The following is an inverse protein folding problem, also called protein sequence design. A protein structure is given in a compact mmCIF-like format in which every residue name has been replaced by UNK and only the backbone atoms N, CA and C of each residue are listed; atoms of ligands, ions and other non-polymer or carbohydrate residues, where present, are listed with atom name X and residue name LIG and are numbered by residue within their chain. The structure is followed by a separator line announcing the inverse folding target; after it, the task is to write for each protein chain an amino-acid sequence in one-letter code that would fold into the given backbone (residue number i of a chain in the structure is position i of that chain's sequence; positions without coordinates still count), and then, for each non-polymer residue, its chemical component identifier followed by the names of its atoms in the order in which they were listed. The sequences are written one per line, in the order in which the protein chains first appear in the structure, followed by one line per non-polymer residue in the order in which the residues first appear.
data_IF_349893208417
#
_entry.id   IF_349893208417
#
_cell.length_a   1.000
_cell.length_b   1.000
_cell.length_c   1.000
_cell.angle_alpha   90.00
_cell.angle_beta   90.00
_cell.angle_gamma   90.00
#
_symmetry.space_group_name_H-M   'P 1'
#
loop_
_entity.id
_entity.type
_entity.pdbx_description
1 polymer ?
#
# COMPACT_ATOMS: atom_id res chain seq x y z
N UNK A 1 10.03 -10.57 5.61
CA UNK A 1 10.17 -9.89 4.49
C UNK A 1 11.91 -8.90 4.29
N UNK A 2 12.18 -9.48 3.50
CA UNK A 2 13.68 -9.17 3.08
C UNK A 2 13.61 -7.73 2.73
N UNK A 3 14.12 -6.49 2.94
CA UNK A 3 14.19 -5.43 2.81
C UNK A 3 14.41 -5.73 1.29
N UNK A 4 13.97 -4.84 -0.08
CA UNK A 4 14.77 -4.64 -1.00
C UNK A 4 14.97 -3.31 -1.33
N UNK A 5 15.66 -3.01 -2.09
CA UNK A 5 16.12 -1.47 -2.91
C UNK A 5 15.35 -1.19 -4.15
N UNK A 6 14.86 -0.48 -4.25
CA UNK A 6 14.11 0.29 -5.30
C UNK A 6 14.58 1.63 -5.82
N UNK A 7 15.56 2.04 -6.60
CA UNK A 7 15.90 3.01 -6.77
C UNK A 7 17.21 3.49 -5.52
N UNK A 8 16.85 4.75 -4.88
CA UNK A 8 17.22 5.06 -3.84
C UNK A 8 16.43 4.71 -2.60
N UNK A 9 15.12 4.29 -2.83
CA UNK A 9 14.65 3.48 -1.72
C UNK A 9 14.53 2.60 -1.43
N UNK A 10 14.64 1.94 -0.03
CA UNK A 10 14.03 0.91 0.94
C UNK A 10 13.23 0.42 0.92
N UNK A 11 12.43 -0.48 0.24
CA UNK A 11 11.10 -0.89 0.73
C UNK A 11 11.20 -2.70 1.45
N UNK A 12 10.15 -2.80 2.33
CA UNK A 12 9.90 -3.44 3.50
C UNK A 12 9.13 -3.42 4.36
N UNK A 13 8.75 -4.41 5.22
CA UNK A 13 7.35 -4.66 6.38
C UNK A 13 7.76 -3.25 6.96
N UNK A 14 8.96 -2.76 7.35
CA UNK A 14 9.44 -1.41 8.26
C UNK A 14 9.26 -0.26 7.62
N UNK A 15 9.14 -0.25 6.36
CA UNK A 15 9.58 1.21 5.53
C UNK A 15 8.26 1.35 5.28
N UNK A 16 7.93 2.90 4.79
CA UNK A 16 6.84 3.44 4.32
C UNK A 16 6.55 2.91 2.91
N UNK A 17 4.98 3.06 2.79
CA UNK A 17 4.83 2.34 1.28
C UNK A 17 5.59 3.22 0.06
N UNK A 18 5.78 2.24 -0.76
CA UNK A 18 6.60 3.03 -2.27
C UNK A 18 5.43 3.59 -2.92
N UNK A 19 4.88 4.54 -3.90
CA UNK A 19 4.14 4.70 -4.89
C UNK A 19 5.01 4.75 -6.37
N UNK A 20 4.26 4.24 -7.30
CA UNK A 20 4.54 4.34 -8.86
C UNK A 20 3.68 4.69 -9.04
N UNK A 21 3.39 5.98 -9.97
CA UNK A 21 3.03 6.57 -10.75
C UNK A 21 2.90 6.30 -12.42
N UNK A 22 1.99 5.06 -12.71
CA UNK A 22 1.94 4.49 -13.85
C UNK A 22 1.29 5.70 -15.26
N UNK A 23 2.33 6.31 -15.79
CA UNK A 23 1.94 7.10 -16.74
C UNK A 23 0.98 6.80 -17.77
N UNK A 24 1.44 5.25 -17.78
CA UNK A 24 1.09 4.16 -18.88
C UNK A 24 0.88 5.50 -20.69
N UNK A 25 0.00 5.15 -20.85
CA UNK A 25 -0.40 6.10 -22.66
C UNK A 25 -0.88 7.29 -22.30
N UNK A 26 -1.10 7.96 -21.18
CA UNK A 26 -1.80 9.50 -20.46
C UNK A 26 -0.46 10.38 -21.40
N UNK A 27 0.41 10.07 -21.58
CA UNK A 27 1.51 11.25 -22.35
C UNK A 27 0.70 11.51 -23.62
N UNK A 28 -0.23 10.99 -24.25
CA UNK A 28 -0.94 11.60 -25.72
C UNK A 28 -0.12 11.00 -26.38
N UNK A 29 1.32 10.72 -26.73
CA UNK A 29 2.22 10.43 -27.99
C UNK A 29 3.06 12.08 -28.00
N UNK A 30 3.00 12.74 -27.12
CA UNK A 30 3.52 13.92 -26.73
C UNK A 30 4.49 13.74 -25.85
N UNK A 31 5.95 14.43 -25.95
CA UNK A 31 7.34 14.10 -25.00
C UNK A 31 7.22 15.32 -24.29
N UNK A 32 6.78 16.57 -24.65
CA UNK A 32 6.46 17.91 -23.61
C UNK A 32 5.58 17.02 -22.53
N UNK A 33 4.72 16.24 -22.99
CA UNK A 33 3.48 15.79 -22.02
C UNK A 33 4.17 14.96 -20.93
N UNK A 34 4.83 13.84 -21.74
CA UNK A 34 5.43 12.74 -20.62
C UNK A 34 6.21 13.89 -19.66
N UNK A 35 7.03 14.77 -20.53
CA UNK A 35 7.99 15.33 -18.89
C UNK A 35 6.81 15.74 -18.17
N UNK A 36 6.15 16.96 -18.64
CA UNK A 36 4.93 17.14 -17.34
C UNK A 36 4.63 16.76 -16.99
N UNK A 37 4.09 15.35 -16.50
CA UNK A 37 3.73 13.60 -16.10
C UNK A 37 4.43 13.53 -15.01
N UNK A 38 5.57 13.68 -15.05
CA UNK A 38 6.99 13.41 -14.60
C UNK A 38 7.12 14.46 -13.38
N UNK A 39 7.18 15.83 -13.76
CA UNK A 39 7.13 16.89 -12.33
C UNK A 39 5.58 16.81 -11.78
N UNK A 40 4.38 16.16 -12.59
CA UNK A 40 3.36 16.43 -11.65
C UNK A 40 3.30 15.13 -11.08
N UNK A 41 3.62 13.74 -11.10
CA UNK A 41 3.79 12.89 -10.19
C UNK A 41 4.38 13.00 -9.22
N UNK A 42 5.87 13.37 -9.44
CA UNK A 42 6.39 14.21 -8.46
C UNK A 42 6.29 14.76 -7.52
N UNK A 43 5.71 15.91 -7.79
CA UNK A 43 4.81 17.23 -6.96
C UNK A 43 3.92 16.64 -6.12
N UNK A 44 2.85 15.94 -6.43
CA UNK A 44 1.67 14.77 -6.27
C UNK A 44 2.84 13.58 -5.04
N UNK A 45 3.89 13.16 -4.72
CA UNK A 45 4.57 12.53 -4.22
C UNK A 45 4.89 11.05 -4.18
N UNK A 46 4.90 10.74 -5.54
CA UNK A 46 4.94 9.82 -6.63
C UNK A 46 6.51 9.37 -6.37
N UNK A 47 6.94 8.07 -5.77
CA UNK A 47 8.18 7.67 -5.96
C UNK A 47 9.06 7.35 -6.72
N UNK A 48 8.25 7.05 -8.22
CA UNK A 48 8.42 6.65 -9.14
C UNK A 48 7.88 7.32 -10.96
N UNK A 49 8.02 7.49 -11.53
CA UNK A 49 7.08 7.56 -12.72
C UNK A 49 7.46 6.56 -13.24
N UNK A 50 6.50 6.01 -13.78
CA UNK A 50 6.42 4.41 -14.73
C UNK A 50 6.08 4.64 -16.37
N UNK A 51 6.78 4.16 -16.81
CA UNK A 51 6.10 4.56 -18.49
C UNK A 51 6.38 2.88 -18.97
N UNK A 52 5.59 2.61 -20.23
CA UNK A 52 5.39 1.26 -20.86
C UNK A 52 6.09 1.21 -22.20
N UNK A 53 7.28 0.34 -22.42
CA UNK A 53 7.69 -0.08 -23.65
C UNK A 53 7.39 -0.99 -24.32
N UNK A 54 6.33 -0.65 -25.10
CA UNK A 54 5.73 -1.61 -25.76
C UNK A 54 5.88 -1.25 -27.69
N UNK A 55 5.61 -1.97 -28.85
CA UNK A 55 5.42 -1.69 -29.78
C UNK A 55 4.07 -2.48 -30.09
N UNK A 56 3.23 -1.81 -31.24
CA UNK A 56 1.98 -2.90 -31.07
C UNK A 56 1.98 -3.52 -32.17
N UNK A 57 2.91 -3.86 -33.08
CA UNK A 57 3.28 -5.04 -33.80
C UNK A 57 3.71 -6.41 -33.30
N UNK A 58 4.26 -6.04 -31.73
CA UNK A 58 5.12 -7.13 -30.17
C UNK A 58 4.09 -7.34 -29.65
N UNK A 59 2.84 -6.84 -29.24
CA UNK A 59 2.47 -7.09 -28.38
C UNK A 59 0.47 -7.52 -28.52
N UNK A 60 0.22 -7.01 -30.35
CA UNK A 60 -1.10 -6.67 -30.45
C UNK A 60 -1.54 -7.95 -31.56
N UNK A 61 -2.28 -8.99 -31.36
CA UNK A 61 -2.67 -9.82 -33.23
C UNK A 61 -4.00 -8.98 -33.06
N UNK A 62 -4.11 -8.39 -34.06
CA UNK A 62 -5.40 -7.71 -34.96
C UNK A 62 -6.12 -8.53 -35.04
N UNK A 63 -5.68 -9.66 -35.86
CA UNK A 63 -6.54 -10.60 -36.83
C UNK A 63 -7.31 -11.59 -35.11
N UNK A 64 -6.63 -11.76 -34.58
CA UNK A 64 -7.28 -12.64 -32.92
C UNK A 64 -8.21 -11.67 -32.47
N UNK A 65 -7.94 -10.59 -31.50
CA UNK A 65 -8.77 -9.59 -31.58
C UNK A 65 -10.16 -9.22 -32.24
N UNK A 66 -10.28 -9.15 -33.81
CA UNK A 66 -11.03 -8.88 -34.45
C UNK A 66 -12.22 -10.39 -34.35
N UNK A 67 -11.63 -11.72 -33.80
CA UNK A 67 -12.31 -12.68 -33.46
C UNK A 67 -13.26 -12.71 -32.05
N UNK A 68 -12.77 -11.46 -31.44
CA UNK A 68 -13.25 -11.56 -30.08
C UNK A 68 -14.33 -10.49 -29.91
N UNK A 69 -14.37 -10.19 -30.96
CA UNK A 69 -15.53 -8.66 -30.78
C UNK A 69 -16.86 -9.40 -29.90
N UNK A 70 -17.52 -10.17 -29.68
CA UNK A 70 -18.19 -10.34 -28.69
C UNK A 70 -17.96 -10.33 -26.92
N UNK A 71 -16.32 -10.06 -26.43
CA UNK A 71 -16.07 -9.78 -25.51
C UNK A 71 -16.42 -8.29 -24.83
N UNK A 72 -16.86 -8.02 -23.83
CA UNK A 72 -17.07 -6.93 -22.99
C UNK A 72 -15.54 -6.62 -22.73
N UNK A 73 -14.92 -5.75 -23.15
CA UNK A 73 -13.43 -5.44 -22.51
C UNK A 73 -13.55 -3.75 -22.92
N UNK A 74 -12.57 -3.28 -21.77
CA UNK A 74 -12.37 -1.61 -22.35
C UNK A 74 -12.05 -1.40 -23.75
N UNK A 75 -11.04 -2.45 -24.16
CA UNK A 75 -11.06 -2.35 -26.27
C UNK A 75 -11.97 -1.67 -26.58
N UNK A 76 -13.42 -3.05 -26.40
CA UNK A 76 -14.44 -2.77 -27.08
C UNK A 76 -15.44 -1.75 -26.89
N UNK A 77 -14.70 -0.78 -26.48
CA UNK A 77 -15.52 0.62 -26.44
C UNK A 77 -14.19 1.35 -27.86
N UNK A 78 -13.49 0.76 -28.74
CA UNK A 78 -12.52 1.88 -29.03
C UNK A 78 -12.99 1.76 -30.77
N UNK A 79 -13.08 2.75 -31.20
CA UNK A 79 -13.59 3.36 -32.49
C UNK A 79 -12.60 2.78 -33.71
N UNK A 80 -11.20 2.33 -32.96
CA UNK A 80 -9.98 2.27 -34.05
C UNK A 80 -10.12 0.84 -33.45
N UNK A 81 -9.05 -0.06 -34.46
CA UNK A 81 -8.57 -1.29 -33.98
C UNK A 81 -7.38 -0.81 -32.72
N UNK A 82 -7.37 -2.20 -32.03
CA UNK A 82 -6.37 -2.54 -30.97
C UNK A 82 -5.13 -1.66 -31.17
N UNK A 83 -4.62 -2.45 -32.35
CA UNK A 83 -3.01 -2.31 -33.18
C UNK A 83 -2.96 -0.56 -33.31
N UNK A 84 -3.93 0.07 -34.06
CA UNK A 84 -3.98 1.65 -34.00
C UNK A 84 -3.67 2.28 -32.97
N UNK A 85 -4.77 1.95 -31.72
CA UNK A 85 -4.75 2.89 -30.59
C UNK A 85 -3.32 2.46 -29.88
N UNK A 86 -2.53 1.39 -29.99
CA UNK A 86 -1.74 0.71 -29.39
C UNK A 86 -0.47 1.87 -30.32
N UNK A 87 -0.59 1.57 -31.56
CA UNK A 87 0.64 2.53 -32.60
C UNK A 87 0.39 3.95 -32.34
N UNK A 88 -0.44 4.99 -31.90
CA UNK A 88 -1.05 5.98 -31.53
C UNK A 88 -0.51 6.05 -30.09
N UNK A 89 -0.36 5.55 -29.03
CA UNK A 89 -0.16 5.97 -28.13
C UNK A 89 1.03 5.33 -27.19
N UNK A 90 1.61 4.93 -27.85
CA UNK A 90 2.86 3.92 -27.25
C UNK A 90 3.93 4.89 -27.19
N UNK A 91 5.10 4.60 -26.24
CA UNK A 91 6.20 5.36 -25.61
C UNK A 91 6.90 5.54 -26.62
N UNK A 92 7.52 6.17 -27.59
CA UNK A 92 8.63 6.24 -28.28
C UNK A 92 10.00 6.01 -27.87
N UNK A 93 10.58 5.04 -28.25
CA UNK A 93 12.01 4.38 -27.38
C UNK A 93 12.84 5.16 -27.42
N UNK A 94 13.39 6.51 -28.39
CA UNK A 94 14.26 7.42 -28.76
C UNK A 94 13.83 8.38 -27.75
N UNK A 95 12.34 8.43 -26.80
CA UNK A 95 12.62 9.48 -25.92
C UNK A 95 13.16 8.94 -24.54
N UNK A 96 13.55 7.66 -24.25
CA UNK A 96 13.97 6.99 -22.74
C UNK A 96 14.75 7.40 -22.42
N UNK A 97 15.94 8.11 -22.92
CA UNK A 97 17.45 9.07 -22.07
C UNK A 97 16.73 10.56 -21.72
N UNK A 98 15.49 10.76 -22.58
CA UNK A 98 15.30 12.33 -22.58
C UNK A 98 14.01 12.14 -20.91
N UNK A 99 13.43 11.49 -20.80
CA UNK A 99 12.55 11.24 -20.00
C UNK A 99 13.48 10.68 -19.10
N UNK A 100 14.18 9.95 -18.83
CA UNK A 100 15.19 9.16 -17.88
C UNK A 100 15.68 10.73 -16.81
N UNK A 101 16.76 11.47 -18.39
CA UNK A 101 17.24 13.03 -17.46
C UNK A 101 16.15 13.61 -17.03
N UNK A 102 14.95 13.70 -17.35
CA UNK A 102 14.10 14.45 -16.69
C UNK A 102 13.15 14.25 -15.35
N UNK A 103 13.44 12.98 -15.11
CA UNK A 103 12.80 12.06 -13.93
C UNK A 103 14.40 12.42 -12.65
N UNK A 104 15.73 12.49 -13.61
CA UNK A 104 16.37 12.94 -12.94
C UNK A 104 16.56 14.64 -12.47
N UNK A 105 15.80 15.13 -13.21
CA UNK A 105 16.26 16.58 -12.66
C UNK A 105 15.00 16.66 -11.67
N UNK A 106 13.89 15.97 -11.69
CA UNK A 106 12.83 16.02 -10.95
C UNK A 106 13.33 15.43 -9.62
N UNK A 107 13.95 14.45 -9.20
CA UNK A 107 14.40 14.14 -8.40
C UNK A 107 13.59 12.34 -7.93
N UNK A 108 12.77 12.22 -9.13
CA UNK A 108 12.38 11.17 -9.33
C UNK A 108 12.68 9.84 -9.51
N UNK A 109 12.20 8.54 -9.26
CA UNK A 109 12.48 6.97 -9.94
C UNK A 109 12.03 7.16 -11.09
N UNK A 110 12.43 6.63 -12.47
CA UNK A 110 12.41 6.24 -13.93
C UNK A 110 12.20 4.51 -13.23
N UNK A 111 11.28 4.31 -14.04
CA UNK A 111 10.53 2.71 -14.41
C UNK A 111 9.99 2.64 -15.34
N UNK A 112 10.11 1.49 -16.10
CA UNK A 112 8.89 1.02 -17.20
C UNK A 112 8.61 -0.28 -17.18
N UNK A 113 7.94 -1.14 -18.44
CA UNK A 113 7.40 -2.25 -18.47
C UNK A 113 7.87 -1.94 -19.53
N UNK A 114 8.65 -3.24 -19.67
CA UNK A 114 9.44 -3.76 -21.08
C UNK A 114 8.75 -5.11 -21.48
N UNK A 115 8.03 -4.69 -23.28
CA UNK A 115 7.14 -5.78 -23.49
C UNK A 115 8.21 -6.72 -24.46
N UNK A 116 9.29 -6.78 -24.47
CA UNK A 116 9.80 -7.50 -25.78
C UNK A 116 11.87 -7.50 -25.36
N UNK A 117 12.15 -8.75 -25.90
CA UNK A 117 13.41 -8.56 -25.61
C UNK A 117 14.44 -7.39 -25.34
N UNK A 118 14.29 -6.97 -26.76
CA UNK A 118 15.27 -5.55 -27.64
C UNK A 118 14.56 -4.24 -26.76
N UNK A 119 13.52 -4.06 -26.00
CA UNK A 119 12.96 -3.37 -25.01
C UNK A 119 13.56 -3.61 -23.72
N UNK A 120 13.82 -4.67 -23.27
CA UNK A 120 14.80 -4.61 -21.76
C UNK A 120 16.09 -3.91 -21.85
N UNK A 121 17.07 -4.86 -23.14
CA UNK A 121 17.90 -4.47 -23.31
C UNK A 121 18.72 -2.85 -23.41
N UNK A 122 17.46 -2.00 -24.25
CA UNK A 122 17.60 -1.18 -24.48
C UNK A 122 17.41 -0.11 -23.29
N UNK A 123 16.66 -0.22 -21.75
CA UNK A 123 16.33 0.42 -20.61
C UNK A 123 16.75 -0.14 -19.95
N UNK A 124 17.68 -0.85 -19.95
CA UNK A 124 18.74 -1.64 -18.95
C UNK A 124 19.74 -0.47 -18.31
N UNK A 125 20.40 0.06 -18.78
CA UNK A 125 21.00 1.12 -18.60
C UNK A 125 20.48 2.63 -17.61
N UNK A 126 18.93 2.61 -17.86
CA UNK A 126 18.44 3.11 -17.06
C UNK A 126 17.56 3.31 -16.01
N UNK A 127 17.58 2.35 -16.00
CA UNK A 127 15.86 1.57 -14.59
C UNK A 127 17.22 0.90 -14.03
N UNK A 128 16.45 1.34 -12.41
CA UNK A 128 17.08 0.66 -11.19
C UNK A 128 16.41 -0.88 -11.26
N UNK A 129 14.89 -1.18 -11.77
CA UNK A 129 14.35 -2.05 -11.40
C UNK A 129 13.24 -1.98 -12.58
N UNK A 130 12.58 -3.51 -13.03
CA UNK A 130 11.75 -3.75 -14.17
C UNK A 130 10.16 -4.07 -13.25
N UNK A 131 9.37 -3.33 -14.20
CA UNK A 131 7.82 -3.84 -13.89
C UNK A 131 7.58 -5.19 -14.75
N UNK A 132 7.09 -5.84 -14.57
CA UNK A 132 6.91 -7.20 -15.36
C UNK A 132 4.81 -6.78 -15.28
N UNK A 133 3.90 -6.74 -16.10
CA UNK A 133 2.65 -6.44 -16.62
C UNK A 133 2.27 -7.58 -16.24
N UNK A 134 1.13 -8.01 -15.94
CA UNK A 134 0.36 -9.08 -15.26
C UNK A 134 -0.53 -9.77 -17.01
N UNK A 135 0.21 -9.31 -17.53
CA UNK A 135 -0.32 -10.11 -19.06
C UNK A 135 0.82 -11.13 -19.28
N UNK A 136 2.15 -10.96 -18.85
CA UNK A 136 3.56 -11.19 -19.65
C UNK A 136 3.75 -12.56 -18.19
N UNK A 137 2.89 -12.46 -17.19
CA UNK A 137 3.29 -13.28 -16.32
C UNK A 137 3.44 -14.93 -16.46
N UNK A 138 3.25 -15.46 -17.86
CA UNK A 138 2.64 -16.39 -18.60
C UNK A 138 4.41 -16.52 -19.58
N UNK A 139 4.76 -15.72 -19.82
CA UNK A 139 5.91 -15.40 -20.79
C UNK A 139 7.13 -15.75 -19.95
N UNK A 140 7.70 -16.42 -19.84
CA UNK A 140 8.55 -17.51 -18.79
C UNK A 140 9.86 -16.82 -18.97
N UNK A 141 10.23 -16.65 -20.20
CA UNK A 141 11.64 -16.41 -20.73
C UNK A 141 11.80 -15.25 -21.07
N UNK A 142 11.16 -14.20 -21.12
CA UNK A 142 11.28 -12.94 -20.80
C UNK A 142 11.41 -12.40 -19.41
N UNK A 143 10.68 -13.24 -18.57
CA UNK A 143 11.04 -13.53 -17.08
C UNK A 143 12.30 -13.92 -17.04
N UNK A 144 12.73 -14.39 -17.56
CA UNK A 144 13.97 -14.93 -17.17
C UNK A 144 15.21 -14.06 -17.50
N UNK A 145 15.12 -13.22 -18.57
CA UNK A 145 15.76 -12.52 -19.35
C UNK A 145 15.75 -11.23 -18.24
N UNK A 146 14.78 -10.60 -17.93
CA UNK A 146 14.85 -9.97 -16.99
C UNK A 146 15.47 -9.94 -15.85
N UNK A 147 15.39 -11.67 -15.07
CA UNK A 147 15.86 -11.75 -13.70
C UNK A 147 17.68 -11.92 -13.92
N UNK A 148 18.03 -12.22 -15.44
CA UNK A 148 19.30 -12.00 -15.72
C UNK A 148 19.94 -10.90 -15.34
N UNK A 149 19.41 -9.66 -15.69
CA UNK A 149 19.71 -8.49 -15.72
C UNK A 149 20.33 -8.32 -14.36
N UNK A 150 20.09 -9.44 -13.20
CA UNK A 150 20.73 -8.86 -11.56
C UNK A 150 19.86 -7.60 -11.07
N UNK A 151 18.39 -7.18 -11.62
CA UNK A 151 17.75 -6.10 -10.74
C UNK A 151 16.79 -6.54 -10.06
N UNK A 152 16.26 -6.05 -9.22
CA UNK A 152 14.98 -5.73 -8.75
C UNK A 152 13.48 -6.13 -10.13
N UNK A 153 12.87 -6.88 -9.53
CA UNK A 153 11.08 -6.98 -10.48
C UNK A 153 10.29 -6.94 -9.81
N UNK A 154 9.41 -6.35 -9.95
CA UNK A 154 7.93 -5.98 -9.55
C UNK A 154 7.18 -6.88 -10.75
N UNK A 155 6.30 -7.84 -10.21
CA UNK A 155 5.57 -8.80 -11.01
C UNK A 155 3.91 -8.35 -10.52
N UNK A 156 3.46 -7.82 -11.11
CA UNK A 156 1.80 -8.10 -11.18
C UNK A 156 1.16 -9.38 -11.67
N UNK A 157 -0.03 -9.70 -10.91
CA UNK A 157 -0.38 -11.29 -11.31
C UNK A 157 -2.31 -10.98 -11.47
N UNK A 158 -2.49 -10.30 -12.12
CA UNK A 158 -4.50 -9.57 -12.78
C UNK A 158 -4.23 -11.09 -13.53
N UNK A 159 -5.20 -11.13 -13.93
CA UNK A 159 -6.14 -12.53 -14.56
C UNK A 159 -5.04 -13.66 -14.58
N UNK A 160 -4.32 -14.01 -13.52
CA UNK A 160 -3.38 -14.89 -13.17
C UNK A 160 -3.96 -16.11 -12.32
N UNK A 161 -3.70 -17.28 -12.52
CA UNK A 161 -4.31 -18.41 -11.17
C UNK A 161 -2.93 -18.42 -10.15
N UNK A 162 -3.10 -19.05 -9.11
CA UNK A 162 -1.76 -19.02 -8.13
C UNK A 162 -0.72 -19.63 -8.61
N UNK A 163 -1.31 -20.84 -9.62
CA UNK A 163 -0.22 -21.83 -10.55
C UNK A 163 0.49 -20.84 -11.52
N UNK A 164 0.27 -19.87 -12.30
CA UNK A 164 0.90 -19.10 -12.92
C UNK A 164 1.67 -18.38 -11.84
N UNK A 165 1.46 -17.94 -10.99
CA UNK A 165 1.58 -16.99 -9.94
C UNK A 165 3.48 -17.88 -9.96
N UNK A 166 3.08 -19.03 -8.75
CA UNK A 166 3.92 -20.02 -8.70
C UNK A 166 5.62 -20.19 -9.61
N UNK A 167 4.62 -20.45 -11.02
CA UNK A 167 5.80 -20.96 -12.37
C UNK A 167 6.34 -19.71 -11.84
N UNK A 168 5.96 -18.11 -12.44
CA UNK A 168 6.86 -17.42 -12.11
C UNK A 168 7.63 -16.47 -11.48
N UNK A 169 7.30 -17.04 -10.16
CA UNK A 169 8.49 -16.49 -8.25
C UNK A 169 9.29 -17.41 -8.59
N UNK A 170 8.69 -18.92 -8.73
CA UNK A 170 10.35 -19.95 -8.87
C UNK A 170 11.52 -19.90 -9.83
N UNK A 171 11.20 -18.55 -10.83
CA UNK A 171 12.26 -18.25 -11.53
C UNK A 171 12.94 -17.41 -11.04
N UNK A 172 12.52 -16.06 -10.36
CA UNK A 172 12.98 -14.77 -9.71
C UNK A 172 13.68 -15.31 -8.82
N UNK A 173 14.45 -14.34 -8.50
CA UNK A 173 15.27 -14.32 -7.02
C UNK A 173 14.44 -13.70 -6.27
N UNK A 174 14.04 -14.40 -4.88
CA UNK A 174 12.89 -14.04 -3.69
C UNK A 174 13.36 -12.84 -2.87
N UNK A 175 14.90 -12.49 -3.42
CA UNK A 175 15.82 -11.07 -2.29
C UNK A 175 15.18 -10.47 -3.39
N UNK A 176 14.84 -10.31 -4.41
CA UNK A 176 15.01 -9.26 -5.58
C UNK A 176 13.58 -8.85 -6.19
N UNK A 177 12.49 -9.81 -5.64
CA UNK A 177 11.01 -9.75 -5.75
C UNK A 177 10.32 -8.91 -5.03
N UNK A 178 9.23 -8.06 -5.98
CA UNK A 178 8.13 -7.41 -5.39
C UNK A 178 6.53 -8.16 -5.97
N UNK A 179 5.74 -8.89 -5.39
CA UNK A 179 5.15 -9.43 -5.72
C UNK A 179 3.20 -8.54 -6.00
N UNK A 180 2.73 -8.13 -6.75
CA UNK A 180 1.70 -7.80 -6.46
C UNK A 180 0.67 -8.48 -6.64
N UNK A 181 -0.75 -8.12 -5.88
CA UNK A 181 -1.66 -8.61 -6.11
C UNK A 181 -2.27 -7.37 -7.08
N UNK A 182 -3.06 -7.84 -8.06
CA UNK A 182 -3.86 -6.88 -9.28
C UNK A 182 -5.03 -7.95 -9.57
N UNK A 183 -6.14 -6.61 -9.99
CA UNK A 183 -6.91 -7.30 -10.98
C UNK A 183 -7.21 -6.29 -12.37
N UNK A 184 -7.05 -6.89 -13.20
CA UNK A 184 -6.57 -6.15 -14.49
C UNK A 184 -8.08 -6.30 -15.29
N UNK A 185 -9.12 -5.24 -14.64
CA UNK A 185 -10.23 -4.48 -15.31
C UNK A 185 -10.13 -2.96 -15.19
N UNK A 186 -10.02 -2.69 -16.37
CA UNK A 186 -10.16 -1.10 -17.18
C UNK A 186 -11.07 -0.59 -17.11
N UNK A 187 -12.26 -1.00 -16.63
CA UNK A 187 -13.75 -0.34 -16.86
C UNK A 187 -13.84 0.43 -16.18
N UNK A 188 -14.94 1.17 -16.12
CA UNK A 188 -15.64 2.17 -14.90
C UNK A 188 -16.65 1.67 -14.17
N UNK A 189 -17.34 0.02 -13.85
CA UNK A 189 -18.25 -0.55 -13.11
C UNK A 189 -17.90 -0.13 -11.69
N UNK A 190 -19.36 0.30 -11.07
CA UNK A 190 -19.03 0.64 -10.06
C UNK A 190 -19.07 -0.32 -9.16
N UNK A 191 -19.09 -1.30 -9.39
CA UNK A 191 -18.86 -2.82 -8.35
C UNK A 191 -17.77 -3.33 -8.62
N UNK A 192 -16.50 -3.28 -8.82
CA UNK A 192 -15.13 -3.91 -9.44
C UNK A 192 -14.22 -3.76 -8.48
N UNK A 193 -14.89 -3.02 -7.04
CA UNK A 193 -13.56 -3.02 -5.65
C UNK A 193 -13.97 -4.69 -5.29
N UNK A 194 -15.44 -4.95 -5.30
CA UNK A 194 -15.82 -6.68 -4.98
C UNK A 194 -14.65 -7.12 -5.19
N UNK A 195 -14.19 -7.41 -6.90
CA UNK A 195 -12.65 -8.00 -7.49
C UNK A 195 -11.37 -8.21 -7.01
N UNK A 196 -11.03 -6.70 -6.70
CA UNK A 196 -9.77 -6.50 -6.44
C UNK A 196 -9.34 -7.26 -5.53
N UNK A 197 -10.01 -7.98 -4.39
CA UNK A 197 -9.73 -9.31 -3.82
C UNK A 197 -8.53 -9.40 -3.02
N UNK A 198 -8.11 -7.96 -2.32
CA UNK A 198 -6.66 -7.83 -1.43
C UNK A 198 -6.24 -8.88 -0.71
N UNK A 199 -7.09 -9.37 0.06
CA UNK A 199 -6.88 -10.97 0.94
C UNK A 199 -6.04 -11.67 -0.02
N UNK A 200 -5.69 -11.85 -1.12
CA UNK A 200 -5.04 -12.64 -2.01
C UNK A 200 -3.20 -12.09 -1.45
N UNK A 201 -3.02 -10.86 -0.87
CA UNK A 201 -1.96 -10.86 -0.07
C UNK A 201 -1.54 -11.69 0.74
N UNK A 202 -2.42 -12.11 1.89
CA UNK A 202 -2.39 -13.03 2.90
C UNK A 202 -2.06 -14.28 2.56
N UNK A 203 -2.28 -14.92 1.47
CA UNK A 203 -1.81 -15.69 0.52
C UNK A 203 -0.49 -15.58 0.21
N UNK A 204 -0.05 -15.01 -0.47
CA UNK A 204 1.58 -14.29 -0.75
C UNK A 204 2.13 -14.57 0.27
N UNK A 205 1.78 -13.54 1.78
CA UNK A 205 2.45 -13.75 2.50
C UNK A 205 3.09 -15.09 2.99
N UNK A 206 1.89 -16.14 3.08
CA UNK A 206 1.95 -17.10 3.75
C UNK A 206 2.95 -18.24 2.72
N UNK A 207 2.82 -17.67 1.86
CA UNK A 207 3.51 -18.65 0.50
C UNK A 207 5.01 -18.27 0.57
N UNK A 208 5.26 -17.13 0.38
CA UNK A 208 6.26 -16.39 -0.28
C UNK A 208 6.72 -15.37 1.07
N UNK A 209 7.35 -15.49 2.42
CA UNK A 209 7.50 -15.07 3.73
C UNK A 209 8.53 -14.09 3.07
N UNK A 210 9.50 -14.04 2.31
CA UNK A 210 10.35 -12.79 2.24
C UNK A 210 10.34 -12.33 1.35
N UNK A 211 9.67 -12.40 0.78
CA UNK A 211 9.17 -11.62 -0.62
C UNK A 211 8.33 -10.16 -0.12
N UNK A 212 8.56 -9.48 -0.69
CA UNK A 212 7.99 -7.31 -0.79
C UNK A 212 6.65 -7.83 -1.09
N UNK A 213 5.54 -7.56 -0.72
CA UNK A 213 4.02 -7.61 -1.23
C UNK A 213 3.95 -5.91 -1.59
N UNK A 214 3.06 -6.26 -2.60
CA UNK A 214 2.48 -4.85 -3.13
C UNK A 214 1.23 -4.48 -4.02
N UNK A 215 0.77 -3.64 -4.66
CA UNK A 215 -0.39 -3.68 -4.97
C UNK A 215 -0.16 -2.98 -6.35
N UNK A 216 -0.97 -3.32 -7.80
CA UNK A 216 -0.91 -2.84 -8.79
C UNK A 216 -2.94 -2.50 -9.01
N UNK A 217 -3.40 -1.43 -8.59
CA UNK A 217 -4.40 -1.30 -8.12
C UNK A 217 -5.15 -0.45 -9.95
N UNK A 218 -6.56 -0.16 -10.43
CA UNK A 218 -7.11 0.03 -11.22
C UNK A 218 -8.68 0.50 -10.91
N UNK A 219 -8.94 0.71 -9.43
CA UNK A 219 -9.96 0.92 -9.25
C UNK A 219 -10.40 2.72 -8.94
N UNK A 220 -11.09 3.41 -9.15
CA UNK A 220 -11.22 4.54 -8.48
C UNK A 220 -11.31 4.97 -7.06
N UNK A 221 -10.60 5.99 -6.39
CA UNK A 221 -10.29 6.05 -5.15
C UNK A 221 -9.30 5.33 -4.40
N UNK A 222 -9.34 4.95 -3.13
CA UNK A 222 -7.98 5.02 -2.01
C UNK A 222 -8.65 3.59 -0.93
N UNK A 223 -9.45 3.38 -1.34
CA UNK A 223 -10.32 2.29 -0.23
C UNK A 223 -9.14 0.85 -0.28
N UNK A 224 -9.59 0.50 -2.23
CA UNK A 224 -8.22 -0.93 -1.88
C UNK A 224 -6.84 -0.59 -1.51
N UNK A 225 -6.06 0.29 -1.69
CA UNK A 225 -4.33 0.93 -1.62
C UNK A 225 -4.67 0.65 -0.49
N UNK A 226 -5.16 1.59 0.67
CA UNK A 226 -5.72 1.87 2.09
C UNK A 226 -5.08 0.15 2.64
N UNK A 227 -6.69 -0.52 2.26
CA UNK A 227 -6.48 -1.87 2.65
C UNK A 227 -5.17 -2.93 2.35
N UNK A 228 -4.60 -2.88 1.20
CA UNK A 228 -3.54 -3.60 1.18
C UNK A 228 -2.56 -2.63 1.94
N UNK A 229 -2.29 -1.60 2.27
CA UNK A 229 -0.96 -1.24 3.12
C UNK A 229 -1.33 -2.18 4.66
N UNK A 230 -2.38 -1.80 5.36
CA UNK A 230 -3.19 -2.41 6.22
C UNK A 230 -2.56 -3.46 6.55
N UNK A 231 -2.27 -4.79 5.87
CA UNK A 231 -2.11 -6.30 5.74
C UNK A 231 -0.74 -6.29 5.17
N UNK A 232 -0.04 -5.23 4.69
CA UNK A 232 1.33 -5.22 4.85
C UNK A 232 1.81 -5.19 3.26
N UNK A 233 1.05 -4.73 1.89
CA UNK A 233 1.69 -3.85 1.03
C UNK A 233 2.86 -2.99 1.01
N UNK A 234 3.80 -2.97 0.41
CA UNK A 234 4.71 -1.73 1.05
C UNK A 234 5.21 -1.15 -0.76
N UNK A 235 4.48 -1.71 -1.67
CA UNK A 235 4.57 -1.15 -3.43
C UNK A 235 3.41 -0.67 -3.54
N UNK A 236 2.80 0.30 -4.04
CA UNK A 236 1.75 0.33 -4.38
C UNK A 236 1.82 1.32 -5.97
N UNK A 237 1.19 0.46 -7.07
CA UNK A 237 1.43 1.30 -8.62
C UNK A 237 -0.30 1.34 -8.92
N UNK A 238 -0.81 2.92 -9.37
CA UNK A 238 -1.96 3.01 -9.35
C UNK A 238 -1.10 4.17 -11.73
N UNK A 239 -2.41 3.82 -12.31
CA UNK A 239 -2.48 4.89 -13.27
C UNK A 239 -2.49 6.08 -12.86
N UNK A 240 -1.65 7.07 -13.33
CA UNK A 240 -1.46 8.72 -13.52
C UNK A 240 -1.80 9.47 -14.70
N UNK A 241 -2.95 10.74 -14.17
CA UNK A 241 -2.84 11.67 -15.54
C UNK A 241 -2.84 12.84 -15.06
N UNK A 242 -2.59 13.86 -15.31
CA UNK A 242 -2.90 15.46 -15.18
C UNK A 242 -4.23 15.67 -15.21
N UNK A 243 -5.43 15.37 -16.12
CA UNK A 243 -6.55 15.29 -16.36
C UNK A 243 -7.47 14.31 -17.14
N UNK A 244 -8.28 14.02 -16.09
CA UNK A 244 -9.21 12.64 -16.23
C UNK A 244 -10.14 12.79 -17.35
N UNK A 245 -10.53 13.66 -17.72
CA UNK A 245 -11.46 14.65 -19.28
C UNK A 245 -10.76 14.37 -19.94
N UNK A 246 -9.78 13.97 -20.49
CA UNK A 246 -9.00 13.73 -21.76
C UNK A 246 -9.66 12.68 -22.23
N UNK A 247 -9.39 12.76 -23.62
CA UNK A 247 -9.20 11.31 -24.78
C UNK A 247 -8.37 10.57 -24.13
N UNK A 248 -8.18 9.29 -24.40
CA UNK A 248 -6.79 8.62 -24.37
C UNK A 248 -7.87 7.09 -23.83
N UNK A 249 -6.63 5.98 -23.47
CA UNK A 249 -7.35 5.01 -23.14
C UNK A 249 -7.17 4.19 -21.42
N UNK A 250 -6.24 5.43 -20.70
CA UNK A 250 -5.87 5.14 -19.82
C UNK A 250 -6.67 6.70 -18.72
N UNK A 251 -6.98 7.57 -19.15
CA UNK A 251 -7.19 8.74 -18.34
C UNK A 251 -8.38 8.29 -17.36
N UNK A 252 -9.52 7.78 -17.63
CA UNK A 252 -10.59 7.92 -17.15
C UNK A 252 -10.83 7.23 -15.68
N UNK A 253 -9.55 6.38 -15.45
CA UNK A 253 -9.43 5.31 -14.32
C UNK A 253 -8.60 5.77 -13.63
N UNK A 254 -7.58 6.54 -14.36
CA UNK A 254 -6.16 7.17 -13.49
C UNK A 254 -6.64 7.80 -12.42
N UNK A 255 -5.78 8.28 -11.53
CA UNK A 255 -5.66 9.13 -10.72
C UNK A 255 -4.73 10.34 -11.26
N UNK A 256 -5.37 11.89 -10.74
CA UNK A 256 -4.40 12.72 -11.11
C UNK A 256 -4.36 14.04 -9.99
N UNK A 257 -2.79 14.80 -9.83
CA UNK A 257 -2.48 14.90 -8.93
C UNK A 257 -2.96 15.21 -7.48
N UNK A 258 -4.50 15.80 -7.44
CA UNK A 258 -5.04 15.99 -6.57
C UNK A 258 -5.61 14.68 -5.63
N UNK A 259 -5.95 13.56 -6.40
CA UNK A 259 -6.36 12.69 -6.04
C UNK A 259 -5.00 11.45 -5.43
N UNK A 260 -4.07 11.94 -6.45
CA UNK A 260 -2.64 11.23 -6.23
C UNK A 260 -2.29 11.51 -5.11
N UNK A 261 -2.19 12.59 -4.39
CA UNK A 261 -1.73 13.29 -3.52
C UNK A 261 -2.30 12.89 -2.20
N UNK A 262 -3.71 12.84 -2.22
CA UNK A 262 -4.79 12.51 -1.17
C UNK A 262 -4.12 10.87 -0.59
N UNK A 263 -4.04 10.00 -2.09
CA UNK A 263 -3.94 8.63 -2.00
C UNK A 263 -2.48 8.52 -0.96
N UNK A 264 -1.59 9.14 -1.47
CA UNK A 264 0.00 9.14 -0.76
C UNK A 264 -0.23 9.53 0.85
N UNK A 265 -0.44 11.03 1.04
CA UNK A 265 -0.85 11.32 2.29
C UNK A 265 -1.97 10.45 3.14
N UNK A 266 -2.71 9.35 2.78
CA UNK A 266 -3.91 8.89 3.79
C UNK A 266 -3.18 7.22 4.09
N UNK A 267 -2.00 6.65 3.09
CA UNK A 267 -1.26 5.66 3.00
C UNK A 267 -0.72 5.48 3.67
N UNK A 268 0.92 6.63 4.11
CA UNK A 268 1.53 7.38 5.06
C UNK A 268 0.71 7.14 6.56
N UNK A 269 -0.46 7.75 6.50
CA UNK A 269 -1.34 7.85 7.63
C UNK A 269 -1.60 6.25 7.89
N UNK A 270 -2.14 5.56 7.27
CA UNK A 270 -2.12 3.89 7.73
C UNK A 270 -1.05 3.37 8.08
N UNK A 271 0.26 3.97 7.24
CA UNK A 271 1.53 3.31 7.56
C UNK A 271 1.88 3.47 9.22
N UNK A 272 1.46 4.86 9.61
CA UNK A 272 2.29 5.15 10.47
C UNK A 272 1.10 4.45 12.26
N UNK A 273 -0.50 3.96 11.39
CA UNK A 273 -0.94 3.54 12.37
C UNK A 273 -0.71 2.27 12.55
N UNK A 274 -0.28 1.66 11.71
CA UNK A 274 -0.06 -0.02 12.02
C UNK A 274 0.45 -0.08 14.00
N UNK A 275 1.54 0.70 13.66
CA UNK A 275 2.67 0.68 15.44
C UNK A 275 3.65 -0.91 15.46
N UNK A 276 3.44 -1.19 16.51
CA UNK A 276 3.99 -2.56 16.96
C UNK A 276 3.58 -3.63 17.53
N UNK A 277 2.48 -3.72 17.63
CA UNK A 277 1.53 -4.76 17.67
C UNK A 277 1.21 -5.05 19.02
N UNK A 278 2.14 -4.29 20.05
CA UNK A 278 2.17 -4.69 21.18
C UNK A 278 1.34 -3.69 22.31
N UNK A 279 0.25 -4.22 22.78
CA UNK A 279 -0.84 -3.68 23.37
C UNK A 279 -0.45 -3.34 24.91
N UNK A 280 0.08 -1.80 24.89
CA UNK A 280 1.00 -1.23 26.42
C UNK A 280 -0.03 -0.09 26.31
N UNK A 281 0.15 0.99 27.40
CA UNK A 281 -0.27 2.24 27.77
C UNK A 281 0.83 2.89 26.68
N UNK A 282 0.35 4.04 25.55
CA UNK A 282 1.00 4.80 24.96
C UNK A 282 1.55 5.82 25.66
N UNK A 283 2.64 6.61 25.11
CA UNK A 283 3.18 7.72 25.76
C UNK A 283 1.89 8.83 25.80
N UNK A 284 0.99 9.17 24.87
CA UNK A 284 -0.08 10.06 24.61
C UNK A 284 -0.93 9.58 25.56
N UNK A 285 -0.85 8.35 26.79
CA UNK A 285 -2.25 7.87 27.32
C UNK A 285 -1.83 8.69 28.80
N UNK A 286 -0.53 8.26 28.90
CA UNK A 286 -0.13 8.17 30.28
C UNK A 286 -1.21 8.79 31.10
N UNK A 287 -1.66 9.96 30.98
CA UNK A 287 -2.51 10.94 31.87
C UNK A 287 -3.78 10.38 31.53
N UNK A 288 -4.38 10.09 29.90
CA UNK A 288 -5.22 9.37 30.75
C UNK A 288 -5.81 8.25 31.34
N UNK A 289 -4.76 7.09 31.48
CA UNK A 289 -4.11 6.24 32.72
C UNK A 289 -4.53 6.38 33.68
N UNK A 290 -4.67 7.77 34.57
CA UNK A 290 -4.18 8.29 35.34
C UNK A 290 -6.12 8.39 35.70
N UNK A 291 -6.13 9.63 34.86
CA UNK A 291 -7.71 10.41 34.96
C UNK A 291 -8.99 9.44 34.37
N UNK A 292 -8.32 8.57 33.69
CA UNK A 292 -10.11 7.68 33.15
C UNK A 292 -9.91 6.14 33.91
N UNK A 293 -9.43 5.77 34.35
CA UNK A 293 -9.68 4.63 35.23
C UNK A 293 -10.00 5.02 36.86
N UNK A 294 -10.56 3.92 36.71
CA UNK A 294 -11.40 4.24 38.04
C UNK A 294 -10.51 3.57 39.58
N UNK A 295 -10.59 4.18 40.36
CA UNK A 295 -9.99 3.44 41.71
C UNK A 295 -11.01 2.97 42.90
N UNK A 296 -10.60 2.25 44.13
CA UNK A 296 -12.02 2.00 45.00
C UNK A 296 -11.36 3.35 45.84
N UNK A 297 -12.76 3.63 46.17
CA UNK A 297 -12.79 5.05 46.63
C UNK A 297 -13.56 5.05 48.39
N UNK A 298 -13.45 5.57 49.21
CA UNK A 298 -13.88 5.49 50.32
C UNK A 298 -15.60 6.30 50.20
N UNK A 299 -16.72 6.06 50.33
CA UNK A 299 -18.54 6.66 50.28
C UNK A 299 -18.73 7.01 51.62
N UNK A 300 -18.12 6.56 52.61
CA UNK A 300 -18.24 7.51 53.70
C UNK A 300 -16.88 7.42 55.09
N UNK A 301 -16.78 8.76 55.38
CA UNK A 301 -15.44 8.75 56.25
C UNK A 301 -15.30 7.58 57.19
N UNK A 302 -14.44 7.12 57.46
CA UNK A 302 -13.88 6.43 58.55
C UNK A 302 -12.58 6.50 58.96
N UNK A 303 -12.64 6.39 60.26
CA UNK A 303 -11.52 6.57 61.08
C UNK A 303 -10.20 5.51 61.02
N UNK A 304 -9.69 5.92 61.32
CA UNK A 304 -8.07 4.80 61.65
C UNK A 304 -8.44 3.38 62.67
N UNK A 305 -8.27 2.58 62.23
CA UNK A 305 -8.74 1.25 63.30
C UNK A 305 -9.79 0.42 62.53
N UNK A 306 -10.89 1.56 61.86
CA UNK A 306 -11.82 0.81 61.21
C UNK A 306 -11.74 -0.51 60.16
N UNK A 307 -12.57 -1.16 60.17
CA UNK A 307 -12.58 -2.47 59.61
C UNK A 307 -13.40 -1.72 58.26
N UNK A 308 -12.94 -2.17 57.14
CA UNK A 308 -13.43 -1.83 55.39
C UNK A 308 -14.62 -2.75 55.36
N UNK A 309 -16.04 -2.64 55.04
CA UNK A 309 -17.07 -3.08 54.56
C UNK A 309 -17.04 -3.06 53.17
N UNK A 310 -17.72 -4.19 52.44
CA UNK A 310 -18.43 -3.96 51.23
C UNK A 310 -19.10 -2.57 50.92
N UNK A 311 -19.77 -2.14 51.74
CA UNK A 311 -20.34 -0.68 51.44
C UNK A 311 -20.35 0.34 52.00
N UNK A 312 -18.74 0.66 52.59
CA UNK A 312 -18.13 1.32 52.66
C UNK A 312 -16.95 1.74 51.28
N UNK A 313 -17.42 1.15 50.16
CA UNK A 313 -16.48 1.72 49.43
C UNK A 313 -17.13 1.91 47.49
N UNK A 314 -16.54 2.57 46.69
CA UNK A 314 -17.65 2.75 45.59
C UNK A 314 -16.05 2.95 44.48
N UNK A 315 -16.65 2.74 43.28
CA UNK A 315 -15.08 2.65 42.24
C UNK A 315 -15.51 3.82 41.31
N UNK A 316 -15.08 5.28 41.67
CA UNK A 316 -14.75 6.22 41.11
C UNK A 316 -13.47 6.83 40.30
N UNK A 317 -13.52 7.91 39.38
CA UNK A 317 -12.47 8.53 38.65
C UNK A 317 -11.78 9.33 40.12
N UNK A 318 -10.75 9.76 39.87
CA UNK A 318 -9.23 8.99 38.85
C UNK A 318 -9.25 7.74 40.00
N UNK A 319 -7.60 7.28 39.13
CA UNK A 319 -7.29 6.51 39.80
C UNK A 319 -5.81 7.34 40.24
N UNK A 320 -5.67 8.01 41.46
CA UNK A 320 -4.38 8.53 41.33
C UNK A 320 -3.17 7.33 41.56
N UNK A 321 -1.92 7.74 41.50
CA UNK A 321 -0.56 6.81 41.73
C UNK A 321 -0.70 6.10 43.41
N UNK A 322 -0.72 4.94 43.24
CA UNK A 322 -0.81 3.65 44.33
C UNK A 322 -1.97 3.57 44.93
N UNK A 323 -2.98 3.67 44.26
CA UNK A 323 -4.59 3.57 44.81
C UNK A 323 -4.43 1.87 44.61
N UNK A 324 -5.27 1.69 45.11
CA UNK A 324 -5.90 0.16 44.43
C UNK A 324 -7.16 0.12 43.36
N UNK A 325 -7.31 -0.50 42.48
CA UNK A 325 -8.04 -0.84 41.05
C UNK A 325 -8.96 -1.69 41.78
N UNK A 326 -10.42 -1.14 40.96
CA UNK A 326 -11.39 -2.19 41.52
C UNK A 326 -11.69 -3.71 41.17
N UNK A 327 -10.60 -4.36 40.67
CA UNK A 327 -10.29 -5.77 40.50
C UNK A 327 -9.55 -5.94 41.60
N UNK A 328 -9.02 -5.49 42.34
CA UNK A 328 -8.29 -5.31 43.62
C UNK A 328 -9.18 -5.35 44.92
N UNK A 329 -10.44 -5.88 44.83
CA UNK A 329 -11.34 -5.33 45.77
C UNK A 329 -11.26 -6.36 47.08
N UNK A 330 -10.76 -7.44 46.50
CA UNK A 330 -10.85 -8.77 47.77
C UNK A 330 -9.32 -8.33 48.57
N UNK A 331 -8.76 -7.37 48.62
CA UNK A 331 -6.91 -7.19 49.09
C UNK A 331 -7.52 -5.71 49.94
N UNK A 332 -8.65 -4.95 49.59
CA UNK A 332 -9.28 -3.86 50.62
C UNK A 332 -10.55 -4.42 51.43
N UNK A 333 -11.61 -5.12 51.04
CA UNK A 333 -12.29 -4.88 51.83
C UNK A 333 -11.96 -6.59 52.94
N UNK A 334 -12.48 -6.07 53.64
CA UNK A 334 -11.99 -6.82 55.48
C UNK A 334 -10.87 -6.36 55.89
N UNK A 335 -9.96 -5.48 55.39
CA UNK A 335 -9.01 -5.12 55.81
C UNK A 335 -9.45 -3.62 57.00
N UNK A 336 -7.56 -3.22 57.85
CA UNK A 336 -8.00 -2.09 58.88
C UNK A 336 -7.38 -0.79 58.39
N UNK A 337 -7.78 0.20 58.01
CA UNK A 337 -7.12 1.28 58.12
C UNK A 337 -6.32 2.24 58.78
N UNK A 338 -4.91 2.03 58.36
CA UNK A 338 -3.96 2.73 59.09
C UNK A 338 -4.15 4.13 59.76
N UNK A 339 -5.19 5.02 58.79
CA UNK A 339 -5.50 6.67 58.55
C UNK A 339 -6.61 6.84 58.42
N UNK A 340 -7.19 8.02 58.83
CA UNK A 340 -8.43 8.43 59.27
C UNK A 340 -8.68 8.62 57.15
N UNK A 341 -9.67 8.56 56.75
CA UNK A 341 -10.39 8.45 55.61
C UNK A 341 -11.59 9.47 55.18
N UNK A 342 -11.44 10.39 54.56
CA UNK A 342 -12.54 11.09 54.15
C UNK A 342 -13.64 9.99 52.75
N UNK A 343 -14.68 10.89 53.09
CA UNK A 343 -15.70 10.63 51.81
C UNK A 343 -15.15 10.96 50.51
N UNK A 344 -15.17 10.11 49.11
CA UNK A 344 -14.72 11.08 48.20
C UNK A 344 -12.93 10.22 47.91
N UNK A 345 -12.43 9.42 49.19
CA UNK A 345 -10.79 9.77 49.21
C UNK A 345 -10.32 8.16 48.32
N UNK A 346 -9.87 8.54 47.40
CA UNK A 346 -9.05 6.75 46.93
C UNK A 346 -8.41 5.99 48.33
N UNK A 347 -8.73 5.15 48.42
CA UNK A 347 -7.68 4.14 49.34
C UNK A 347 -6.12 3.62 48.64
N UNK A 348 -5.35 4.05 49.01
CA UNK A 348 -3.83 4.31 48.61
C UNK A 348 -3.26 2.85 49.28
N UNK A 349 -2.50 1.90 48.40
CA UNK A 349 -2.14 0.67 49.37
C UNK A 349 -1.19 0.75 50.58
N UNK A 350 -0.86 2.18 50.84
CA UNK A 350 -0.27 2.50 52.60
C UNK A 350 -1.13 3.00 53.17
N UNK A 351 -2.70 2.95 52.81
CA UNK A 351 -3.47 3.09 53.40
C UNK A 351 -4.03 2.03 54.26
N UNK A 352 -3.87 0.68 54.25
CA UNK A 352 -4.56 -0.75 55.17
C UNK A 352 -3.12 -1.31 55.44
N UNK A 353 -3.18 -2.23 56.60
CA UNK A 353 -2.85 -3.50 57.02
C UNK A 353 -3.19 -4.89 56.45
#
# INVERSE_FOLDING_TARGET
MSDLKLGKKVVGIEHPPYFIADIAANHDGDLSRAKDLVWHAKEAGADCAKFQHFLADKIVNDVEFQKLESLETHQSSWKKSVSEIYDQYHFKREWTEEIYLECQKAEIEFSTSPYDYQAIDEVDKYVNFYKIGSGDITWIDLIKHMDSKSKPLILATGAASMDDVMRAVRIISNDRLVLMQCNTNYTLEKNKHKFVNINVLNKYKEKFPNIVLGLSDHTLGHGSVLGSIAIGSRVIEKHFTDDNDREGPDHKFALNPTTWRQMVDMGNEVFETLGDGVKKVEENEKNAFIVQRRSITIKRSLSKGQKIEEDDIEFLRPCPKNSFHPFEKDLVVGKILNNDKHAGESILKDDIC
#
